data_IF_627623169415
#
_entry.id   IF_627623169415
#
_cell.length_a   1.000
_cell.length_b   1.000
_cell.length_c   1.000
_cell.angle_alpha   90.00
_cell.angle_beta   90.00
_cell.angle_gamma   90.00
#
_symmetry.space_group_name_H-M   'P 1'
#
loop_
_entity.id
_entity.type
_entity.pdbx_description
1 polymer ?
#
# COMPACT_ATOMS: atom_id res chain seq x y z
N UNK A 1 -0.02 25.21 0.45
CA UNK A 1 0.30 24.07 0.44
C UNK A 1 0.94 23.80 -0.51
N UNK A 2 1.98 22.80 -0.45
CA UNK A 2 2.77 22.34 -1.04
C UNK A 2 2.42 20.92 -1.82
N UNK A 3 1.69 21.39 -3.53
CA UNK A 3 1.68 20.17 -4.40
C UNK A 3 2.22 19.29 -4.62
N UNK A 4 3.35 19.83 -5.16
CA UNK A 4 4.65 18.75 -5.72
C UNK A 4 5.05 17.89 -4.38
N UNK A 5 5.15 18.47 -3.29
CA UNK A 5 5.65 17.43 -1.85
C UNK A 5 4.60 16.44 -1.88
N UNK A 6 3.08 16.95 -2.05
CA UNK A 6 2.11 16.14 -1.47
C UNK A 6 2.06 14.84 -2.64
N UNK A 7 2.05 14.85 -3.92
CA UNK A 7 2.13 14.56 -5.40
C UNK A 7 3.11 13.16 -5.00
N UNK A 8 3.99 13.96 -4.34
CA UNK A 8 5.27 12.94 -4.75
C UNK A 8 5.45 11.70 -3.53
N UNK A 9 4.48 12.16 -2.26
CA UNK A 9 4.36 11.24 -1.11
C UNK A 9 3.22 10.81 -1.55
N UNK A 10 2.13 11.21 -2.41
CA UNK A 10 1.00 9.85 -2.46
C UNK A 10 1.31 9.25 -3.43
N UNK A 11 2.00 9.37 -4.10
CA UNK A 11 2.43 8.77 -5.73
C UNK A 11 3.40 7.31 -5.45
N UNK A 12 4.50 8.10 -4.48
CA UNK A 12 5.40 7.00 -3.66
C UNK A 12 4.74 5.28 -2.94
N UNK A 13 4.90 4.32 -3.62
CA UNK A 13 4.67 3.22 -2.79
C UNK A 13 5.20 2.91 -1.41
N UNK A 14 4.92 2.60 -0.43
CA UNK A 14 5.11 1.71 0.95
C UNK A 14 4.37 1.10 1.45
N UNK A 15 4.09 0.24 1.65
CA UNK A 15 2.85 -0.87 2.49
C UNK A 15 3.78 -0.52 3.31
N UNK A 16 3.16 -1.77 4.18
CA UNK A 16 3.60 -1.56 6.07
C UNK A 16 4.62 -3.04 5.54
N UNK A 17 5.86 -2.67 6.55
CA UNK A 17 6.86 -3.12 5.55
C UNK A 17 8.17 -2.54 4.87
N UNK A 18 7.88 -2.34 3.51
CA UNK A 18 8.25 -2.03 2.60
C UNK A 18 8.42 -0.48 2.24
N UNK A 19 8.09 0.48 3.70
CA UNK A 19 8.13 2.53 3.48
C UNK A 19 9.32 2.65 2.84
N UNK A 20 10.60 1.73 2.63
CA UNK A 20 12.02 2.94 1.73
C UNK A 20 11.29 4.13 0.95
N UNK A 21 11.04 3.56 0.47
CA UNK A 21 10.82 4.84 -0.61
C UNK A 21 9.67 6.09 -0.49
N UNK A 22 8.49 6.39 0.48
CA UNK A 22 8.05 7.41 1.23
C UNK A 22 9.16 7.92 2.18
N UNK A 23 9.65 7.08 3.04
CA UNK A 23 10.66 7.36 3.72
C UNK A 23 11.85 8.27 3.48
N UNK A 24 12.32 7.99 2.65
CA UNK A 24 13.53 8.77 1.67
C UNK A 24 13.02 9.96 1.08
N UNK A 25 11.74 10.39 1.23
CA UNK A 25 11.23 11.64 0.49
C UNK A 25 10.86 12.23 1.92
N UNK A 26 9.98 12.01 3.11
CA UNK A 26 10.18 12.27 3.96
C UNK A 26 11.35 12.21 4.73
N UNK A 27 12.51 11.85 4.55
CA UNK A 27 13.79 12.00 5.04
C UNK A 27 14.62 13.31 4.28
N UNK A 28 14.39 13.76 3.07
CA UNK A 28 14.72 14.72 2.40
C UNK A 28 14.33 15.89 2.90
N UNK A 29 13.18 15.57 3.08
CA UNK A 29 12.51 16.94 3.52
C UNK A 29 12.89 17.78 5.27
N UNK A 30 12.86 16.47 6.03
CA UNK A 30 12.74 16.39 7.22
C UNK A 30 14.31 17.37 7.99
N UNK A 31 15.32 16.76 7.11
CA UNK A 31 16.74 16.95 7.03
C UNK A 31 16.92 18.27 7.03
N UNK A 32 16.27 19.26 6.07
CA UNK A 32 16.06 20.63 6.06
C UNK A 32 16.06 21.41 7.21
N UNK A 33 15.21 20.72 8.24
CA UNK A 33 15.07 21.66 9.43
C UNK A 33 15.72 20.75 10.59
N UNK A 34 16.48 19.85 10.48
CA UNK A 34 17.49 19.39 11.20
C UNK A 34 18.08 17.97 11.61
N UNK A 35 18.76 17.35 12.02
CA UNK A 35 19.14 15.98 12.11
C UNK A 35 18.10 14.65 12.23
N UNK A 36 18.10 13.64 11.34
CA UNK A 36 17.15 13.04 11.53
C UNK A 36 17.75 11.53 11.52
N UNK A 37 16.73 10.59 12.34
CA UNK A 37 17.81 9.05 13.04
C UNK A 37 16.28 8.47 12.11
N UNK A 38 16.79 7.28 11.55
CA UNK A 38 15.74 5.85 11.32
C UNK A 38 15.74 4.96 12.46
N UNK A 39 15.19 4.55 12.95
CA UNK A 39 15.24 3.40 14.09
C UNK A 39 15.03 1.77 13.47
N UNK A 40 15.31 0.87 13.94
CA UNK A 40 15.69 -0.55 12.98
C UNK A 40 14.40 -1.17 12.92
N UNK A 41 13.17 -0.45 13.10
CA UNK A 41 11.86 -0.84 12.50
C UNK A 41 12.01 0.03 11.28
N UNK A 42 12.21 0.74 10.85
CA UNK A 42 12.27 1.77 9.90
C UNK A 42 11.59 3.29 10.15
N UNK A 43 11.20 3.61 11.24
CA UNK A 43 10.30 4.66 11.67
C UNK A 43 11.57 6.09 11.84
N UNK A 44 10.93 7.04 11.18
CA UNK A 44 11.75 8.25 11.00
C UNK A 44 11.57 9.29 11.94
N UNK A 45 12.84 10.07 12.54
CA UNK A 45 12.54 10.78 13.56
C UNK A 45 13.29 12.12 13.52
N UNK A 46 13.00 13.35 13.87
CA UNK A 46 13.40 14.11 14.20
C UNK A 46 13.19 14.98 14.92
N UNK A 47 14.04 15.49 16.12
CA UNK A 47 13.99 16.21 17.19
C UNK A 47 14.18 17.61 17.01
N UNK A 48 13.03 18.58 17.32
CA UNK A 48 13.32 20.17 17.18
C UNK A 48 13.69 20.51 18.30
N UNK A 49 15.03 21.06 19.23
CA UNK A 49 15.25 21.50 20.00
C UNK A 49 14.27 22.77 20.79
N UNK A 50 13.92 22.81 22.21
CA UNK A 50 13.54 23.69 22.23
C UNK A 50 13.31 23.47 24.08
N UNK A 51 12.69 24.71 24.63
CA UNK A 51 12.10 24.68 25.91
C UNK A 51 10.61 24.69 26.47
N UNK A 52 10.81 23.45 27.56
CA UNK A 52 9.67 23.46 27.45
C UNK A 52 8.55 22.27 27.67
N UNK A 53 7.41 21.65 27.89
CA UNK A 53 6.91 19.90 27.27
C UNK A 53 7.25 19.34 26.04
N UNK A 54 7.69 18.04 26.02
CA UNK A 54 8.10 17.44 24.84
C UNK A 54 6.65 17.05 24.38
N UNK A 55 6.64 17.34 22.92
CA UNK A 55 4.93 17.63 22.01
C UNK A 55 5.63 16.32 20.86
N UNK A 56 5.22 15.41 20.45
CA UNK A 56 5.23 14.54 19.68
C UNK A 56 4.01 14.60 18.41
N UNK A 57 4.67 15.03 17.34
CA UNK A 57 3.47 14.80 16.38
C UNK A 57 4.44 13.55 15.35
N UNK A 58 2.92 12.21 15.30
CA UNK A 58 2.97 11.48 14.47
C UNK A 58 2.34 10.92 13.04
N UNK A 59 2.95 10.54 11.90
CA UNK A 59 2.22 10.72 10.91
C UNK A 59 2.42 9.29 10.58
N UNK A 60 2.10 8.11 9.99
CA UNK A 60 2.45 7.09 9.87
C UNK A 60 2.62 7.06 7.59
N UNK A 61 3.73 6.26 7.55
CA UNK A 61 4.22 6.20 5.99
C UNK A 61 3.60 5.36 5.28
N UNK A 62 3.41 4.32 5.83
CA UNK A 62 2.68 2.84 5.34
C UNK A 62 1.24 3.34 5.00
N UNK A 63 1.41 2.93 3.47
CA UNK A 63 -0.56 2.63 2.89
C UNK A 63 -1.37 1.17 3.08
N UNK A 64 -2.07 1.03 2.60
CA UNK A 64 -2.44 -0.05 2.42
C UNK A 64 -2.45 -0.76 1.38
N UNK A 65 -2.04 -2.27 0.96
CA UNK A 65 -1.51 -2.91 -0.19
C UNK A 65 -1.93 -4.41 -0.04
N UNK A 66 -1.02 -5.41 -0.49
CA UNK A 66 -0.98 -6.38 -0.74
C UNK A 66 0.58 -7.08 -0.67
N UNK A 67 0.75 -8.13 -0.50
CA UNK A 67 1.74 -9.31 -0.46
C UNK A 67 1.17 -10.39 -1.51
N UNK A 68 2.11 -10.47 -2.48
CA UNK A 68 1.85 -11.91 -3.33
C UNK A 68 2.08 -13.25 -2.59
N UNK A 69 1.34 -14.14 -2.51
CA UNK A 69 1.08 -15.27 -1.45
C UNK A 69 1.49 -16.16 -2.28
N UNK A 70 1.15 -16.88 -3.39
CA UNK A 70 1.49 -17.45 -4.73
C UNK A 70 1.24 -17.34 -6.40
N UNK A 71 1.98 -17.62 -6.80
CA UNK A 71 1.51 -17.38 -8.79
C UNK A 71 1.03 -18.55 -8.78
N UNK A 72 0.07 -18.87 -9.54
CA UNK A 72 -0.55 -20.27 -10.04
C UNK A 72 0.26 -20.85 -11.29
N UNK A 73 -0.71 -21.70 -12.00
CA UNK A 73 0.58 -22.29 -13.07
C UNK A 73 0.00 -21.76 -14.63
N UNK A 74 -1.44 -20.59 -14.14
CA UNK A 74 -1.82 -19.76 -15.11
C UNK A 74 -1.06 -18.40 -15.29
N UNK A 75 -0.19 -18.05 -14.02
CA UNK A 75 0.47 -16.42 -14.14
C UNK A 75 -0.09 -15.66 -13.46
N UNK A 76 -1.65 -15.90 -12.80
CA UNK A 76 -2.17 -15.01 -11.77
C UNK A 76 -1.24 -15.06 -10.62
N UNK A 77 -1.04 -13.70 -9.79
CA UNK A 77 -1.05 -13.59 -9.02
C UNK A 77 -2.15 -13.59 -7.63
N UNK A 78 -2.24 -13.84 -6.66
CA UNK A 78 -2.92 -14.48 -5.33
C UNK A 78 -2.39 -13.53 -4.23
N UNK A 79 -3.17 -12.96 -3.63
CA UNK A 79 -2.55 -11.83 -2.51
C UNK A 79 -3.27 -12.00 -1.57
N UNK A 80 -2.23 -11.81 -0.22
CA UNK A 80 -2.24 -11.66 0.89
C UNK A 80 -2.39 -9.99 1.25
N UNK A 81 -3.79 -9.52 1.77
CA UNK A 81 -3.91 -8.33 2.15
C UNK A 81 -3.15 -7.92 3.27
N UNK A 82 -2.93 -6.55 2.86
CA UNK A 82 -1.98 -5.09 4.32
C UNK A 82 -3.09 -4.45 4.01
N UNK A 83 -3.49 -4.39 5.84
CA UNK A 83 -4.58 -3.50 6.02
C UNK A 83 -5.82 -3.79 5.59
N UNK A 84 -7.23 -2.44 5.85
CA UNK A 84 -8.41 -2.67 5.66
C UNK A 84 -8.83 -2.58 4.57
N UNK A 85 -9.43 -3.33 3.65
CA UNK A 85 -9.82 -2.81 2.43
C UNK A 85 -11.88 -3.32 2.82
N UNK A 86 -11.96 -2.34 1.49
CA UNK A 86 -13.84 -3.13 1.38
C UNK A 86 -13.64 -3.63 0.13
N UNK A 87 -13.97 -4.38 -0.12
CA UNK A 87 -14.16 -5.76 -0.77
C UNK A 87 -14.81 -5.22 -2.64
N UNK A 88 -16.04 -4.45 -2.23
CA UNK A 88 -16.80 -3.79 -2.64
C UNK A 88 -16.18 -2.54 -4.45
N UNK A 89 -14.85 -2.31 -3.14
CA UNK A 89 -14.26 -1.42 -4.19
C UNK A 89 -12.85 -1.61 -4.52
N UNK A 90 -12.81 -2.94 -4.46
CA UNK A 90 -11.11 -3.55 -5.63
C UNK A 90 -11.55 -4.42 -6.85
N UNK A 91 -12.53 -4.16 -7.11
CA UNK A 91 -12.54 -5.22 -8.76
C UNK A 91 -12.28 -4.37 -9.90
N UNK A 92 -11.56 -4.75 -11.03
CA UNK A 92 -10.75 -3.79 -12.05
C UNK A 92 -10.18 -2.61 -11.62
N UNK A 93 -10.05 -2.62 -10.34
CA UNK A 93 -8.47 -1.53 -10.37
C UNK A 93 -7.13 -2.24 -10.86
N UNK A 94 -6.21 -0.84 -11.17
CA UNK A 94 -5.17 -1.07 -11.77
C UNK A 94 -4.13 -1.00 -10.51
N UNK A 95 -3.29 -1.80 -10.55
CA UNK A 95 -2.23 -1.94 -9.42
C UNK A 95 -1.02 -1.95 -10.21
N UNK A 96 0.23 -1.42 -9.61
CA UNK A 96 1.59 -1.92 -9.38
C UNK A 96 2.18 -2.86 -8.60
N UNK A 97 2.49 -3.69 -9.24
CA UNK A 97 3.36 -5.11 -8.61
C UNK A 97 4.54 -4.84 -8.73
N UNK A 98 5.43 -4.31 -7.40
CA UNK A 98 6.63 -4.19 -7.35
C UNK A 98 7.40 -5.59 -6.80
N UNK A 99 8.25 -5.86 -8.02
CA UNK A 99 9.25 -6.57 -7.33
C UNK A 99 10.87 -6.29 -6.89
N UNK A 100 12.02 -7.34 -6.43
CA UNK A 100 13.03 -6.63 -6.09
C UNK A 100 13.77 -5.89 -7.68
N UNK A 101 13.34 -6.27 -8.59
CA UNK A 101 13.88 -6.02 -9.79
C UNK A 101 13.30 -4.77 -11.13
N UNK A 102 12.18 -5.06 -10.92
CA UNK A 102 11.33 -4.37 -11.48
C UNK A 102 9.55 -3.95 -11.18
N UNK A 103 8.83 -3.00 -11.78
CA UNK A 103 7.51 -2.44 -11.71
C UNK A 103 6.63 -2.69 -12.00
N UNK A 104 5.82 -4.02 -12.30
CA UNK A 104 4.68 -4.44 -13.50
C UNK A 104 3.52 -3.97 -13.22
N UNK A 105 2.28 -3.41 -14.24
CA UNK A 105 1.63 -2.91 -14.06
C UNK A 105 0.90 -4.56 -14.02
N UNK A 106 -0.85 -4.26 -13.11
CA UNK A 106 -1.62 -5.57 -13.16
C UNK A 106 -2.89 -4.78 -13.24
N UNK A 107 -4.15 -5.81 -13.15
CA UNK A 107 -5.40 -5.19 -12.68
C UNK A 107 -5.71 -6.56 -11.55
N UNK A 108 -6.57 -5.93 -10.74
CA UNK A 108 -6.96 -6.79 -9.38
C UNK A 108 -8.61 -6.65 -10.12
N UNK A 109 -8.68 -8.33 -9.85
CA UNK A 109 -9.93 -9.19 -10.51
C UNK A 109 -10.37 -9.88 -9.36
N UNK A 110 -12.13 -9.89 -9.47
CA UNK A 110 -12.59 -11.11 -8.11
C UNK A 110 -12.82 -12.01 -9.36
N UNK A 111 -12.17 -13.24 -8.37
CA UNK A 111 -12.56 -14.61 -8.86
C UNK A 111 -13.76 -15.20 -9.20
N UNK A 112 -14.95 -14.86 -9.93
CA UNK A 112 -16.40 -15.31 -10.10
C UNK A 112 -16.31 -15.83 -11.25
N UNK A 113 -17.75 -16.67 -11.58
CA UNK A 113 -17.97 -16.70 -12.76
C UNK A 113 -18.63 -15.89 -13.30
N UNK A 114 -19.05 -15.74 -14.77
CA UNK A 114 -19.73 -14.75 -15.81
C UNK A 114 -21.01 -14.42 -14.85
N UNK A 115 -22.30 -13.46 -14.71
CA UNK A 115 -23.27 -13.26 -13.88
C UNK A 115 -24.07 -13.97 -14.87
N UNK A 116 -24.05 -14.67 -15.89
CA UNK A 116 -25.31 -15.73 -16.31
C UNK A 116 -24.83 -17.36 -15.89
N UNK A 117 -23.72 -17.60 -15.63
CA UNK A 117 -23.51 -18.62 -15.15
C UNK A 117 -23.70 -18.68 -13.04
N UNK A 118 -23.82 -17.76 -12.73
CA UNK A 118 -23.93 -17.67 -10.94
C UNK A 118 -25.50 -17.88 -10.98
N UNK A 119 -25.48 -19.13 -9.53
CA UNK A 119 -26.75 -19.30 -9.13
C UNK A 119 -27.14 -18.10 -8.37
N UNK A 120 -28.48 -18.10 -8.06
CA UNK A 120 -29.26 -16.73 -7.19
C UNK A 120 -28.80 -16.93 -5.78
N UNK A 121 -27.99 -17.73 -5.27
CA UNK A 121 -27.35 -17.95 -3.72
C UNK A 121 -25.66 -17.07 -3.85
N UNK A 122 -25.38 -17.97 -5.25
CA UNK A 122 -23.82 -17.05 -5.43
C UNK A 122 -24.00 -15.36 -6.00
N UNK A 123 -25.16 -14.99 -6.14
CA UNK A 123 -25.15 -14.12 -6.82
C UNK A 123 -25.20 -12.75 -5.31
N UNK A 124 -26.33 -13.28 -5.07
CA UNK A 124 -26.65 -12.25 -3.09
C UNK A 124 -24.88 -12.71 -2.58
N UNK A 125 -24.35 -13.46 -2.39
CA UNK A 125 -23.04 -13.42 -2.02
C UNK A 125 -22.17 -12.35 -1.65
N UNK A 126 -21.70 -11.93 -0.77
CA UNK A 126 -20.82 -10.49 -1.34
C UNK A 126 -19.52 -10.71 -1.50
N UNK A 127 -18.98 -10.59 -2.33
CA UNK A 127 -17.05 -10.62 -2.43
C UNK A 127 -16.06 -10.84 -1.48
N UNK A 128 -15.69 -11.49 -1.14
CA UNK A 128 -14.43 -12.08 -0.55
C UNK A 128 -13.42 -11.80 -0.59
N UNK A 129 -12.62 -11.31 0.07
CA UNK A 129 -11.28 -10.82 -0.44
C UNK A 129 -10.04 -12.01 -0.72
N UNK A 130 -10.34 -12.64 -0.28
CA UNK A 130 -9.42 -13.97 -0.50
C UNK A 130 -9.96 -14.73 -1.59
N UNK A 131 -10.91 -14.17 -2.95
CA UNK A 131 -10.89 -14.22 -4.15
C UNK A 131 -10.89 -13.38 -5.14
N UNK A 132 -9.98 -12.33 -4.63
CA UNK A 132 -9.16 -11.45 -5.29
C UNK A 132 -7.76 -11.76 -5.90
N UNK A 133 -7.30 -11.77 -7.01
CA UNK A 133 -6.01 -11.67 -8.04
C UNK A 133 -6.14 -10.44 -8.60
N UNK A 134 -4.32 -10.98 -9.04
CA UNK A 134 -3.91 -10.34 -10.03
C UNK A 134 -3.45 -10.70 -11.31
N UNK A 135 -3.94 -10.15 -12.39
CA UNK A 135 -3.81 -10.42 -13.87
C UNK A 135 -3.04 -9.45 -14.63
#
# INVERSE_FOLDING_TARGET
MDLPLLRELVESHGIAGYEASPRSIAEREMSKLGETRTDRLGNLHLHLAGEGPKVMIAAHLDEIGFLVRFVDEDGFLFLQPLGGFDPRQMNSKRVRVTTDTETLAGTLNYGTKPKHLLSDDEAKAGQKIESFFVD
#
